data_IF_192544292173
#
_entry.id   IF_192544292173
#
_cell.length_a   1.000
_cell.length_b   1.000
_cell.length_c   1.000
_cell.angle_alpha   90.00
_cell.angle_beta   90.00
_cell.angle_gamma   90.00
#
_symmetry.space_group_name_H-M   'P 1'
#
loop_
_entity.id
_entity.type
_entity.pdbx_description
1 polymer ?
#
# COMPACT_ATOMS: atom_id res chain seq x y z
N UNK A 1 -47.43 -4.09 -23.21
CA UNK A 1 -46.57 -3.54 -22.35
C UNK A 1 -47.40 -2.09 -22.55
N UNK A 2 -47.41 -1.51 -21.42
CA UNK A 2 -48.05 -0.47 -20.76
C UNK A 2 -46.94 1.56 -21.00
N UNK A 3 -47.54 2.22 -21.38
CA UNK A 3 -46.11 3.10 -21.55
C UNK A 3 -45.25 3.19 -19.83
N UNK A 4 -45.83 2.87 -18.83
CA UNK A 4 -45.00 3.07 -17.87
C UNK A 4 -43.78 2.10 -17.76
N UNK A 5 -44.39 1.10 -18.20
CA UNK A 5 -43.01 -0.39 -18.09
C UNK A 5 -42.31 -0.14 -18.80
N UNK A 6 -42.45 1.14 -19.60
CA UNK A 6 -40.68 1.36 -20.37
C UNK A 6 -40.03 2.42 -19.81
N UNK A 7 -40.89 3.08 -19.21
CA UNK A 7 -40.00 4.16 -18.30
C UNK A 7 -39.32 3.52 -17.29
N UNK A 8 -39.92 3.01 -16.45
CA UNK A 8 -39.36 1.56 -15.04
C UNK A 8 -38.04 1.06 -15.84
N UNK A 9 -38.17 0.27 -16.90
CA UNK A 9 -37.29 -0.19 -17.55
C UNK A 9 -35.80 0.92 -17.65
N UNK A 10 -36.07 1.71 -18.34
CA UNK A 10 -35.23 2.98 -18.57
C UNK A 10 -34.40 3.36 -17.58
N UNK A 11 -35.18 3.76 -16.71
CA UNK A 11 -34.19 4.37 -15.09
C UNK A 11 -33.55 3.45 -14.66
N UNK A 12 -34.00 1.76 -14.92
CA UNK A 12 -33.16 1.11 -14.16
C UNK A 12 -31.97 0.37 -14.58
N UNK A 13 -31.87 0.66 -16.07
CA UNK A 13 -31.05 0.54 -17.24
C UNK A 13 -29.84 1.98 -16.95
N UNK A 14 -30.64 3.01 -16.60
CA UNK A 14 -29.90 4.12 -16.62
C UNK A 14 -29.07 4.33 -15.14
N UNK A 15 -29.49 3.55 -14.03
CA UNK A 15 -28.93 3.16 -13.08
C UNK A 15 -27.93 2.15 -13.21
N UNK A 16 -27.99 1.12 -13.72
CA UNK A 16 -27.30 0.10 -14.25
C UNK A 16 -26.03 0.49 -14.44
N UNK A 17 -26.55 1.52 -15.76
CA UNK A 17 -25.04 2.21 -16.73
C UNK A 17 -24.39 2.90 -15.66
N UNK A 18 -24.81 3.72 -15.00
CA UNK A 18 -24.00 4.59 -14.04
C UNK A 18 -23.49 4.27 -13.27
N UNK A 19 -23.99 2.86 -12.13
CA UNK A 19 -23.39 2.04 -11.16
C UNK A 19 -21.93 1.30 -12.06
N UNK A 20 -22.29 0.97 -13.27
CA UNK A 20 -21.15 0.18 -14.02
C UNK A 20 -20.18 1.25 -14.54
N UNK A 21 -20.24 2.28 -14.98
CA UNK A 21 -19.26 3.71 -15.29
C UNK A 21 -19.03 3.87 -13.56
N UNK A 22 -19.39 3.83 -12.47
CA UNK A 22 -18.28 3.96 -11.11
C UNK A 22 -17.77 3.08 -10.77
N UNK A 23 -18.20 1.60 -11.22
CA UNK A 23 -17.20 0.73 -10.96
C UNK A 23 -16.35 0.61 -11.76
N UNK A 24 -16.54 0.93 -13.29
CA UNK A 24 -15.32 0.87 -14.26
C UNK A 24 -14.00 1.81 -13.81
N UNK A 25 -14.53 3.41 -13.13
CA UNK A 25 -13.78 4.35 -13.12
C UNK A 25 -12.98 3.90 -11.40
N UNK A 26 -13.48 3.24 -10.64
CA UNK A 26 -12.87 2.88 -9.70
C UNK A 26 -12.32 1.94 -9.53
N UNK A 27 -11.76 1.18 -10.97
CA UNK A 27 -11.12 0.09 -11.43
C UNK A 27 -10.06 0.58 -11.98
N UNK A 28 -10.65 1.55 -12.99
CA UNK A 28 -9.41 2.53 -13.45
C UNK A 28 -8.06 3.58 -12.73
N UNK A 29 -8.19 3.71 -11.76
CA UNK A 29 -7.16 4.50 -10.66
C UNK A 29 -6.32 3.53 -10.26
N UNK A 30 -6.94 1.64 -10.10
CA UNK A 30 -5.73 0.67 -9.47
C UNK A 30 -4.69 0.37 -10.57
N UNK A 31 -4.21 0.93 -11.56
CA UNK A 31 -3.18 0.63 -11.91
C UNK A 31 -1.69 0.71 -10.28
N UNK A 32 -1.32 -0.40 -10.17
CA UNK A 32 -0.74 -0.48 -9.15
C UNK A 32 0.52 0.51 -9.77
N UNK A 33 1.10 1.94 -9.26
CA UNK A 33 1.89 2.49 -9.57
C UNK A 33 3.04 1.86 -8.80
N UNK A 34 3.45 1.26 -9.78
CA UNK A 34 5.02 0.36 -10.06
C UNK A 34 5.56 0.34 -8.59
N UNK A 35 5.81 0.18 -6.96
CA UNK A 35 6.65 0.30 -6.16
C UNK A 35 7.96 -0.47 -6.43
N UNK A 36 8.95 0.46 -6.43
CA UNK A 36 10.50 -0.03 -6.32
C UNK A 36 10.71 -1.23 -5.41
N UNK A 37 9.67 -1.70 -4.19
CA UNK A 37 9.80 -2.28 -3.25
C UNK A 37 9.03 -3.87 -3.39
N UNK A 38 9.98 -4.34 -2.81
CA UNK A 38 9.16 -5.88 -3.07
C UNK A 38 7.73 -6.32 -2.08
N UNK A 39 6.70 -7.13 -2.29
CA UNK A 39 5.73 -7.03 -1.43
C UNK A 39 5.51 -7.41 -0.06
N UNK A 40 7.06 -7.87 0.56
CA UNK A 40 6.89 -8.05 2.15
C UNK A 40 7.28 -7.01 2.32
N UNK A 41 8.32 -5.60 1.92
CA UNK A 41 8.47 -4.54 2.02
C UNK A 41 7.59 -3.64 1.83
N UNK A 42 6.28 -3.73 0.89
CA UNK A 42 5.53 -2.70 1.14
C UNK A 42 4.14 -3.03 2.15
N UNK A 43 4.13 -4.12 2.69
CA UNK A 43 2.90 -4.78 3.58
C UNK A 43 3.94 -4.25 4.90
N UNK A 44 5.58 -4.24 5.27
CA UNK A 44 6.23 -3.90 6.50
C UNK A 44 6.25 -2.29 6.48
N UNK A 45 6.24 -1.56 5.85
CA UNK A 45 6.00 -0.15 5.60
C UNK A 45 4.66 -0.01 6.11
N UNK A 46 3.31 -0.47 5.55
CA UNK A 46 2.08 -0.63 5.97
C UNK A 46 2.35 -0.77 7.55
N UNK A 47 2.44 -1.66 8.17
CA UNK A 47 2.61 -1.62 9.63
C UNK A 47 3.29 -1.32 10.11
N UNK A 48 4.41 -0.35 9.67
CA UNK A 48 5.27 0.81 10.26
C UNK A 48 4.10 1.89 10.47
N UNK A 49 4.12 1.97 9.25
CA UNK A 49 3.13 3.93 9.52
C UNK A 49 1.39 3.55 10.22
N UNK A 50 0.70 2.00 10.11
CA UNK A 50 0.00 1.50 11.09
C UNK A 50 0.01 1.39 12.73
N UNK A 51 1.48 1.00 13.06
CA UNK A 51 2.00 1.26 14.66
C UNK A 51 2.01 2.68 14.98
N UNK A 52 2.22 3.27 14.29
CA UNK A 52 2.79 4.97 14.93
C UNK A 52 1.27 5.30 14.98
N UNK A 53 0.28 5.25 14.17
CA UNK A 53 -1.04 5.88 14.27
C UNK A 53 -1.64 4.91 15.07
N UNK A 54 -1.66 3.64 15.63
CA UNK A 54 -1.95 3.22 16.75
C UNK A 54 -1.70 3.79 18.15
N UNK A 55 -0.52 4.35 18.07
CA UNK A 55 0.61 4.56 19.23
C UNK A 55 0.02 6.25 19.49
N UNK A 56 -0.72 6.46 18.12
CA UNK A 56 -1.07 7.94 18.92
C UNK A 56 -0.49 8.93 18.15
N UNK A 57 1.19 8.53 17.87
CA UNK A 57 2.06 9.49 17.45
C UNK A 57 2.05 10.22 16.36
N UNK A 58 1.76 11.50 16.14
CA UNK A 58 2.12 12.69 15.64
C UNK A 58 3.85 12.09 14.19
N UNK A 59 3.62 12.26 12.94
CA UNK A 59 4.93 12.53 12.72
C UNK A 59 6.11 12.76 13.26
N UNK A 60 5.46 14.10 13.76
CA UNK A 60 7.01 14.75 14.45
C UNK A 60 7.87 14.09 15.56
N UNK A 61 6.59 13.59 16.14
CA UNK A 61 6.96 12.42 17.38
C UNK A 61 7.24 11.06 16.98
N UNK A 62 6.86 10.45 16.21
CA UNK A 62 7.41 9.16 15.58
C UNK A 62 9.13 9.53 15.32
N UNK A 63 9.42 10.39 14.23
CA UNK A 63 10.71 10.86 13.87
C UNK A 63 11.60 11.11 14.91
N UNK A 64 11.06 11.90 16.06
CA UNK A 64 11.67 12.07 17.30
C UNK A 64 12.42 10.77 18.10
N UNK A 65 11.13 9.84 18.57
CA UNK A 65 12.04 8.80 18.82
C UNK A 65 12.55 7.58 18.06
N UNK A 66 12.67 7.93 16.35
CA UNK A 66 13.16 7.21 15.77
C UNK A 66 14.53 7.72 15.67
N UNK A 67 15.14 8.85 16.35
CA UNK A 67 16.15 10.04 15.80
C UNK A 67 16.61 9.92 14.54
N UNK A 68 15.27 10.49 13.40
CA UNK A 68 15.13 10.90 11.80
C UNK A 68 14.48 11.64 12.03
N UNK A 69 14.61 12.37 10.49
CA UNK A 69 13.98 14.08 10.14
C UNK A 69 12.67 13.76 9.61
N UNK A 70 11.62 14.17 10.13
CA UNK A 70 10.26 13.82 9.86
C UNK A 70 9.95 13.86 7.84
N UNK A 71 11.08 13.96 7.38
CA UNK A 71 10.92 13.77 6.05
C UNK A 71 11.48 12.45 6.13
N UNK A 72 12.44 11.88 6.68
CA UNK A 72 13.00 10.52 6.80
C UNK A 72 12.06 9.82 6.80
N UNK A 73 10.89 10.10 7.87
CA UNK A 73 9.88 8.93 8.57
C UNK A 73 8.72 8.96 7.09
N UNK A 74 8.54 10.04 6.88
CA UNK A 74 7.21 10.17 5.55
C UNK A 74 8.11 8.96 4.28
N UNK A 75 9.03 9.41 4.69
CA UNK A 75 10.19 8.85 3.07
C UNK A 75 9.99 6.68 3.91
N UNK A 76 10.02 6.43 4.96
CA UNK A 76 10.26 5.75 5.31
C UNK A 76 8.62 4.73 5.72
N UNK A 77 7.67 5.29 5.69
CA UNK A 77 6.03 4.88 5.83
C UNK A 77 5.50 5.12 4.23
N UNK A 78 6.11 5.44 2.90
CA UNK A 78 5.74 5.56 1.99
C UNK A 78 6.08 4.32 1.18
N UNK A 79 5.21 3.41 0.49
CA UNK A 79 5.34 2.83 -0.78
C UNK A 79 5.56 3.15 -1.99
N UNK A 80 5.94 4.73 -2.52
CA UNK A 80 6.23 5.21 -3.62
C UNK A 80 7.36 5.04 -3.73
N UNK A 81 7.45 5.13 -5.48
CA UNK A 81 9.44 5.27 -5.44
C UNK A 81 10.19 5.91 -5.40
N UNK A 82 9.79 7.45 -4.68
CA UNK A 82 10.66 8.58 -3.46
C UNK A 82 10.73 7.75 -2.66
N UNK A 83 10.19 6.67 -1.85
CA UNK A 83 10.27 6.71 -0.40
C UNK A 83 11.60 5.67 -0.69
N UNK A 84 12.53 5.36 0.80
CA UNK A 84 13.61 5.20 1.07
C UNK A 84 13.10 3.63 1.62
N UNK A 85 14.52 2.07 1.80
CA UNK A 85 14.47 1.33 1.81
C UNK A 85 15.12 1.36 3.11
N UNK A 86 14.15 0.04 3.57
CA UNK A 86 13.98 -0.28 5.18
C UNK A 86 15.55 -0.91 5.74
N UNK A 87 15.99 -0.22 6.69
CA UNK A 87 17.40 -1.32 7.34
C UNK A 87 16.64 -1.74 8.08
N UNK A 88 18.13 -2.75 8.48
CA UNK A 88 17.96 -3.50 10.26
C UNK A 88 17.76 -2.64 11.66
N UNK A 89 18.68 -1.84 11.32
CA UNK A 89 18.56 -0.41 12.49
C UNK A 89 17.23 -0.01 12.91
N UNK A 90 17.20 0.89 11.99
CA UNK A 90 15.13 1.04 11.62
C UNK A 90 14.61 0.22 12.26
N UNK A 91 14.32 -0.99 11.86
CA UNK A 91 13.38 -2.20 12.21
C UNK A 91 13.82 -2.85 13.92
N UNK A 92 15.10 -2.55 14.21
CA UNK A 92 15.26 -2.69 15.57
C UNK A 92 14.89 -1.59 16.15
N UNK A 93 15.17 -0.65 15.97
CA UNK A 93 14.44 0.48 16.58
C UNK A 93 13.32 0.75 17.40
N UNK A 94 12.53 0.64 15.97
CA UNK A 94 10.91 0.25 16.11
C UNK A 94 10.00 -0.92 16.75
N UNK A 95 10.98 -2.02 17.05
CA UNK A 95 10.82 -2.98 17.84
C UNK A 95 10.72 -2.58 19.25
N UNK A 96 11.64 -1.64 19.84
CA UNK A 96 11.98 -1.18 21.13
C UNK A 96 10.92 -0.15 21.31
N UNK A 97 10.52 0.77 20.35
CA UNK A 97 10.09 1.74 20.66
C UNK A 97 8.06 1.38 20.50
N UNK A 98 7.97 0.60 19.96
CA UNK A 98 6.52 0.41 19.87
C UNK A 98 6.30 -0.67 20.67
N UNK A 99 7.40 -1.38 21.02
CA UNK A 99 7.47 -3.13 22.14
C UNK A 99 6.25 -4.26 21.20
N UNK A 100 6.79 -3.79 19.97
CA UNK A 100 6.39 -4.91 18.86
C UNK A 100 7.28 -5.84 18.65
N UNK A 101 6.76 -6.83 18.31
CA UNK A 101 8.33 -8.17 17.87
C UNK A 101 8.32 -7.99 15.81
N UNK A 102 9.48 -8.16 15.64
CA UNK A 102 9.71 -7.82 14.04
C UNK A 102 8.96 -9.31 13.94
N UNK A 103 8.56 -10.19 13.97
CA UNK A 103 7.55 -11.29 13.09
C UNK A 103 6.24 -10.29 13.36
N UNK A 104 5.24 -9.72 14.07
CA UNK A 104 4.42 -8.75 14.19
C UNK A 104 4.88 -8.00 13.26
N UNK A 105 5.87 -6.98 12.93
CA UNK A 105 5.95 -6.22 11.95
C UNK A 105 5.88 -6.66 10.18
N UNK A 106 6.42 -8.04 10.39
CA UNK A 106 6.35 -8.99 9.25
C UNK A 106 5.37 -9.82 8.84
N UNK A 107 4.51 -10.14 9.68
CA UNK A 107 3.24 -10.75 9.84
C UNK A 107 3.42 -11.96 9.42
N UNK A 108 2.64 -12.21 8.55
CA UNK A 108 2.08 -13.70 8.14
C UNK A 108 3.03 -13.75 6.50
N UNK A 109 3.97 -14.58 6.55
CA UNK A 109 4.76 -15.12 5.60
C UNK A 109 4.32 -16.55 4.46
N UNK A 110 4.27 -16.24 3.42
CA UNK A 110 4.25 -17.36 2.65
C UNK A 110 5.39 -18.48 3.23
N UNK A 111 4.52 -19.82 3.19
CA UNK A 111 5.42 -20.90 3.38
C UNK A 111 6.57 -21.22 2.62
N UNK A 112 6.54 -20.65 1.26
CA UNK A 112 7.21 -21.03 -0.29
C UNK A 112 8.32 -19.51 -0.01
N UNK A 113 9.55 -20.27 0.10
CA UNK A 113 10.78 -19.28 0.62
C UNK A 113 11.31 -18.60 -1.14
N UNK A 114 10.59 -19.43 -2.50
CA UNK A 114 10.92 -18.81 -3.69
C UNK A 114 9.90 -17.92 -4.28
N UNK A 115 8.78 -17.30 -3.29
CA UNK A 115 7.90 -16.70 -3.68
C UNK A 115 8.47 -15.29 -4.07
N UNK A 116 7.41 -14.62 -5.50
CA UNK A 116 7.69 -13.31 -5.85
C UNK A 116 7.03 -12.73 -4.72
N UNK A 117 6.61 -13.12 -3.20
CA UNK A 117 6.67 -12.44 -2.49
C UNK A 117 8.02 -11.53 -1.71
N UNK A 118 8.94 -11.97 -2.08
CA UNK A 118 9.89 -11.84 -1.36
C UNK A 118 10.92 -11.11 -2.43
N UNK A 119 10.47 -11.07 -3.91
CA UNK A 119 11.16 -10.61 -4.96
C UNK A 119 10.87 -9.25 -5.02
N UNK A 120 11.77 -8.38 -5.53
CA UNK A 120 12.06 -6.81 -5.49
C UNK A 120 11.62 -6.51 -7.15
N UNK A 121 10.38 -5.72 -7.40
CA UNK A 121 10.67 -5.93 -8.40
C UNK A 121 11.54 -5.34 -9.81
N UNK A 122 11.86 -5.82 -10.77
CA UNK A 122 13.02 -5.56 -11.51
C UNK A 122 12.72 -4.79 -12.95
N UNK A 123 13.49 -3.62 -13.24
CA UNK A 123 12.88 -3.14 -14.04
C UNK A 123 13.65 -4.09 -15.15
N UNK A 124 12.63 -4.64 -16.37
CA UNK A 124 13.60 -5.82 -17.22
C UNK A 124 14.44 -5.05 -18.00
N UNK A 125 15.63 -5.14 -17.82
CA UNK A 125 16.95 -4.62 -18.43
C UNK A 125 16.63 -5.26 -19.84
N UNK A 126 15.75 -4.43 -20.95
CA UNK A 126 15.79 -4.52 -22.62
C UNK A 126 14.00 -4.60 -23.08
N UNK A 127 13.04 -4.27 -21.85
CA UNK A 127 11.80 -3.59 -22.02
C UNK A 127 11.78 -2.66 -23.34
N UNK A 128 12.07 -2.49 -24.24
CA UNK A 128 12.11 -1.42 -25.49
C UNK A 128 10.72 -1.02 -25.72
N UNK A 129 10.20 -0.09 -25.18
CA UNK A 129 9.03 0.68 -25.47
C UNK A 129 9.01 0.04 -27.45
N UNK A 130 8.25 -0.18 -27.45
CA UNK A 130 7.62 -0.50 -28.87
C UNK A 130 6.25 -0.51 -28.70
#
# INVERSE_FOLDING_TARGET
MTLGEHIYREAENQQRATLQDFAEKGSIMNQPQYSKFSPITVAVKKNIRQLRLNTGYSMNEGARLLGVSRKQLEDIETIRNYGCHLDLELLAKMKVIYKTSLDELVSDLPEDYHSDYYQRPRKRVGSSNR
#
